data_IF_960633763107
#
_entry.id   IF_960633763107
#
_cell.length_a   1.000
_cell.length_b   1.000
_cell.length_c   1.000
_cell.angle_alpha   90.00
_cell.angle_beta   90.00
_cell.angle_gamma   90.00
#
_symmetry.space_group_name_H-M   'P 1'
#
loop_
_entity.id
_entity.type
_entity.pdbx_description
1 polymer ?
#
# COMPACT_ATOMS: atom_id res chain seq x y z
N UNK A 1 49.31 2.58 -30.77
CA UNK A 1 47.72 2.27 -29.91
C UNK A 1 47.18 1.29 -30.74
N UNK A 2 46.78 0.55 -30.79
CA UNK A 2 45.82 -0.09 -31.64
C UNK A 2 44.40 0.13 -31.13
N UNK A 3 43.32 1.03 -30.91
CA UNK A 3 42.22 0.97 -31.27
C UNK A 3 40.93 0.13 -31.27
N UNK A 4 40.44 -1.22 -30.87
CA UNK A 4 40.01 -1.98 -31.38
C UNK A 4 38.55 -1.65 -31.55
N UNK A 5 38.41 -1.17 -33.03
CA UNK A 5 37.56 -0.77 -33.71
C UNK A 5 36.05 -1.95 -33.52
N UNK A 6 35.18 -1.74 -32.66
CA UNK A 6 34.36 -2.69 -32.34
C UNK A 6 33.20 -2.43 -33.75
N UNK A 7 32.88 -3.66 -34.13
CA UNK A 7 31.86 -3.14 -35.19
C UNK A 7 30.24 -2.83 -34.97
N UNK A 8 30.29 -2.04 -35.43
CA UNK A 8 28.96 -1.74 -35.41
C UNK A 8 27.82 -2.49 -35.38
N UNK A 9 27.57 -3.84 -36.69
CA UNK A 9 26.92 -4.61 -36.43
C UNK A 9 26.99 -5.71 -35.31
N UNK A 10 28.13 -5.95 -34.86
CA UNK A 10 28.42 -6.63 -33.90
C UNK A 10 27.46 -6.00 -32.93
N UNK A 11 27.95 -4.98 -32.62
CA UNK A 11 27.26 -4.43 -31.26
C UNK A 11 25.96 -4.48 -31.20
N UNK A 12 25.39 -3.90 -32.43
CA UNK A 12 23.64 -4.13 -32.67
C UNK A 12 23.01 -5.35 -32.61
N UNK A 13 23.99 -6.77 -32.72
CA UNK A 13 23.39 -7.55 -33.17
C UNK A 13 23.78 -8.44 -31.27
N UNK A 14 24.58 -7.87 -30.91
CA UNK A 14 24.88 -8.03 -29.19
C UNK A 14 23.40 -7.51 -28.76
N UNK A 15 23.17 -6.19 -28.92
CA UNK A 15 22.45 -5.35 -28.22
C UNK A 15 20.99 -6.58 -28.38
N UNK A 16 20.71 -6.47 -29.44
CA UNK A 16 19.42 -7.78 -29.76
C UNK A 16 19.49 -8.75 -28.94
N UNK A 17 20.38 -9.60 -29.13
CA UNK A 17 20.61 -11.19 -28.33
C UNK A 17 20.42 -10.75 -26.75
N UNK A 18 21.07 -9.60 -26.73
CA UNK A 18 20.64 -9.57 -25.16
C UNK A 18 19.24 -8.68 -24.79
N UNK A 19 18.47 -7.87 -25.55
CA UNK A 19 17.07 -8.06 -25.60
C UNK A 19 16.51 -9.30 -25.72
N UNK A 20 16.64 -10.25 -26.03
CA UNK A 20 15.75 -11.70 -26.00
C UNK A 20 16.22 -12.22 -24.74
N UNK A 21 17.24 -11.98 -23.84
CA UNK A 21 17.42 -12.71 -22.51
C UNK A 21 15.89 -11.92 -21.62
N UNK A 22 15.42 -13.22 -20.70
CA UNK A 22 14.98 -12.96 -19.64
C UNK A 22 15.16 -12.12 -18.85
N UNK A 23 14.60 -11.20 -18.01
CA UNK A 23 15.23 -10.53 -16.77
C UNK A 23 15.28 -11.24 -15.84
N UNK A 24 16.12 -12.03 -15.28
CA UNK A 24 16.94 -13.17 -14.43
C UNK A 24 16.89 -12.23 -12.60
N UNK A 25 16.88 -10.92 -12.79
CA UNK A 25 16.87 -10.66 -10.86
C UNK A 25 15.54 -10.45 -10.76
N UNK A 26 14.94 -11.27 -9.93
CA UNK A 26 13.67 -10.77 -8.78
C UNK A 26 14.82 -10.22 -7.89
N UNK A 27 13.94 -9.48 -7.22
CA UNK A 27 14.50 -8.28 -6.02
C UNK A 27 15.35 -9.08 -5.00
N UNK A 28 15.35 -8.75 -3.99
CA UNK A 28 16.33 -8.86 -3.13
C UNK A 28 14.90 -8.75 -1.84
N UNK A 29 14.94 -10.39 -1.52
CA UNK A 29 13.81 -10.48 -0.44
C UNK A 29 13.61 -9.90 0.64
N UNK A 30 13.08 -9.06 0.82
CA UNK A 30 12.96 -8.21 2.08
C UNK A 30 12.21 -8.89 3.58
N UNK A 31 11.12 -9.52 3.10
CA UNK A 31 10.48 -10.37 4.49
C UNK A 31 9.38 -10.65 3.81
N UNK A 32 8.18 -11.31 4.99
CA UNK A 32 7.08 -12.07 4.44
C UNK A 32 6.40 -11.74 5.22
N UNK A 33 4.80 -11.29 5.43
CA UNK A 33 3.74 -11.39 6.24
C UNK A 33 3.24 -12.40 6.91
N UNK A 34 2.89 -12.17 8.15
CA UNK A 34 1.95 -13.48 8.62
C UNK A 34 1.32 -14.25 7.86
N UNK A 35 0.72 -13.65 6.82
CA UNK A 35 -0.57 -14.04 5.57
C UNK A 35 0.31 -15.50 4.23
N UNK A 36 1.75 -14.96 4.74
CA UNK A 36 2.51 -16.11 3.54
C UNK A 36 2.99 -14.92 2.30
N UNK A 37 2.41 -14.08 2.22
CA UNK A 37 3.00 -12.48 1.08
C UNK A 37 4.56 -12.52 1.30
N UNK A 38 4.77 -12.03 0.15
CA UNK A 38 6.46 -12.15 0.49
C UNK A 38 6.93 -10.70 -0.43
N UNK A 39 7.78 -10.06 -0.02
CA UNK A 39 7.89 -8.66 -0.60
C UNK A 39 9.49 -8.71 -0.91
N UNK A 40 9.80 -7.68 -2.01
CA UNK A 40 10.88 -7.80 -2.44
C UNK A 40 11.05 -6.41 -2.74
N UNK A 41 12.35 -5.88 -3.09
CA UNK A 41 12.76 -4.96 -3.14
C UNK A 41 14.16 -4.67 -4.15
N UNK A 42 14.29 -4.02 -5.44
CA UNK A 42 15.37 -3.02 -5.79
C UNK A 42 15.72 -2.21 -5.55
N UNK A 43 16.96 -1.89 -4.93
CA UNK A 43 17.25 -0.51 -5.19
C UNK A 43 17.58 0.70 -5.79
N UNK A 44 17.23 1.64 -5.31
CA UNK A 44 17.54 2.88 -6.32
C UNK A 44 18.71 2.92 -7.15
N UNK A 45 18.66 3.33 -8.49
CA UNK A 45 20.20 3.69 -9.09
C UNK A 45 20.45 4.83 -9.95
N UNK A 46 20.70 5.73 -8.88
CA UNK A 46 21.12 7.03 -9.76
C UNK A 46 22.06 7.41 -10.61
N UNK A 47 22.73 7.04 -11.29
CA UNK A 47 23.59 6.14 -11.76
C UNK A 47 22.84 5.68 -13.23
N UNK A 48 21.99 5.14 -13.10
CA UNK A 48 20.77 4.39 -14.02
C UNK A 48 19.53 5.47 -14.53
N UNK A 49 19.33 6.24 -13.99
CA UNK A 49 18.37 7.50 -13.77
C UNK A 49 17.33 6.94 -12.89
N UNK A 50 17.29 5.69 -12.00
CA UNK A 50 16.44 5.37 -10.64
C UNK A 50 16.66 5.93 -9.53
N UNK A 51 15.66 6.69 -9.90
CA UNK A 51 16.14 7.68 -8.60
C UNK A 51 14.98 7.09 -7.22
N UNK A 52 13.86 5.97 -7.35
CA UNK A 52 13.57 5.44 -6.30
C UNK A 52 13.80 4.16 -6.45
N UNK A 53 13.22 3.12 -5.17
CA UNK A 53 13.67 2.05 -5.31
C UNK A 53 11.90 1.43 -5.84
N UNK A 54 12.27 -0.01 -6.59
CA UNK A 54 11.36 -0.69 -6.91
C UNK A 54 10.94 -1.90 -6.08
N UNK A 55 9.67 -1.40 -5.37
CA UNK A 55 8.88 -2.29 -4.62
C UNK A 55 7.98 -3.38 -5.38
N UNK A 56 7.53 -4.70 -4.86
CA UNK A 56 6.44 -5.45 -5.09
C UNK A 56 6.53 -6.64 -3.98
N UNK A 57 5.16 -6.92 -4.05
CA UNK A 57 4.36 -8.10 -3.64
C UNK A 57 4.58 -9.53 -4.29
N UNK A 58 4.40 -10.76 -3.97
CA UNK A 58 4.27 -12.10 -4.68
C UNK A 58 3.57 -12.24 -3.31
N UNK A 59 1.90 -12.62 -4.06
CA UNK A 59 0.99 -13.40 -2.99
C UNK A 59 1.38 -14.82 -2.82
N UNK A 60 0.91 -15.70 -2.09
CA UNK A 60 0.77 -16.84 -1.33
C UNK A 60 0.01 -17.40 -2.58
N UNK A 61 -1.09 -16.66 -2.80
CA UNK A 61 -1.90 -17.32 -3.68
C UNK A 61 -2.53 -16.63 -4.65
N UNK A 62 -2.55 -16.19 -6.22
CA UNK A 62 -2.49 -15.10 -7.21
C UNK A 62 -4.13 -15.19 -7.29
N UNK A 63 -5.19 -16.16 -6.88
CA UNK A 63 -6.61 -16.31 -6.97
C UNK A 63 -7.57 -15.60 -5.81
N UNK A 64 -6.36 -15.91 -4.53
CA UNK A 64 -7.41 -14.81 -3.08
C UNK A 64 -6.77 -13.68 -2.96
N UNK A 65 -5.77 -13.19 -4.06
CA UNK A 65 -5.38 -11.56 -3.36
C UNK A 65 -6.47 -11.00 -3.51
N UNK A 66 -6.28 -10.19 -2.47
CA UNK A 66 -7.24 -9.00 -1.77
C UNK A 66 -5.96 -7.45 -1.53
N UNK A 67 -6.19 -6.59 -1.94
CA UNK A 67 -5.28 -5.42 -1.59
C UNK A 67 -5.55 -5.32 -0.42
N UNK A 68 -6.99 -5.14 0.20
CA UNK A 68 -7.54 -5.16 1.41
C UNK A 68 -6.43 -6.37 2.86
N UNK A 69 -5.57 -7.52 2.27
CA UNK A 69 -5.16 -8.77 2.93
C UNK A 69 -3.84 -8.19 2.77
N UNK A 70 -3.39 -7.29 2.81
CA UNK A 70 -2.36 -6.94 3.35
C UNK A 70 -2.00 -5.35 3.96
N UNK A 71 -1.23 -6.05 5.28
CA UNK A 71 -1.56 -4.83 6.26
C UNK A 71 -1.04 -3.42 6.25
N UNK A 72 -1.21 -2.36 7.10
CA UNK A 72 -1.33 -1.03 7.09
C UNK A 72 0.39 -1.26 6.27
N UNK A 73 1.07 -1.43 7.15
CA UNK A 73 2.71 -1.04 7.10
C UNK A 73 3.41 -1.65 5.91
N UNK A 74 2.92 -2.39 5.73
CA UNK A 74 3.11 -3.13 4.38
C UNK A 74 3.00 -2.43 3.42
N UNK A 75 1.85 -1.87 3.19
CA UNK A 75 1.46 -0.88 2.50
C UNK A 75 2.12 0.30 2.45
N UNK A 76 2.34 1.24 3.64
CA UNK A 76 2.74 2.09 3.59
C UNK A 76 4.79 2.04 2.39
N UNK A 77 5.13 0.62 3.19
CA UNK A 77 6.52 0.73 2.47
C UNK A 77 6.02 0.44 1.58
N UNK A 78 5.06 -0.22 0.18
CA UNK A 78 5.56 -0.95 -0.91
C UNK A 78 5.10 0.23 -1.90
N UNK A 79 4.18 1.77 -1.01
CA UNK A 79 4.22 2.89 -1.72
C UNK A 79 5.18 3.82 -1.66
N UNK A 80 6.51 3.58 -0.87
CA UNK A 80 7.67 4.25 -0.72
C UNK A 80 7.12 4.78 0.51
N UNK A 81 6.41 5.23 1.67
CA UNK A 81 6.07 6.43 2.29
C UNK A 81 7.09 5.87 3.49
N UNK A 82 7.35 5.13 3.42
CA UNK A 82 8.30 4.47 4.92
C UNK A 82 9.55 3.63 3.92
N UNK A 83 10.78 4.60 4.28
CA UNK A 83 12.30 3.77 3.62
C UNK A 83 12.17 2.42 4.11
N UNK A 84 12.06 2.11 5.26
CA UNK A 84 12.60 0.90 5.98
C UNK A 84 11.17 0.14 6.39
N UNK A 85 11.56 -1.66 6.20
CA UNK A 85 10.38 -2.59 5.84
C UNK A 85 9.96 -2.46 7.33
N UNK A 86 8.85 -2.56 7.59
CA UNK A 86 8.08 -2.84 8.93
C UNK A 86 8.68 -3.82 9.96
N UNK A 87 8.89 -4.27 11.25
CA UNK A 87 9.30 -4.83 12.12
C UNK A 87 8.25 -6.01 12.58
N UNK A 88 8.10 -7.48 12.75
CA UNK A 88 7.38 -8.32 12.77
C UNK A 88 6.52 -7.78 14.04
N UNK A 89 7.17 -7.32 15.41
CA UNK A 89 7.16 -6.93 16.73
C UNK A 89 5.82 -5.53 16.51
N UNK A 90 6.47 -4.23 15.34
CA UNK A 90 5.53 -3.55 15.69
C UNK A 90 4.33 -4.00 14.34
N UNK A 91 4.37 -4.86 13.80
CA UNK A 91 2.85 -5.22 12.79
C UNK A 91 2.14 -6.39 14.02
N UNK A 92 2.62 -6.63 14.86
CA UNK A 92 1.66 -7.24 16.37
C UNK A 92 1.50 -6.36 16.84
N UNK A 93 2.34 -5.51 17.35
CA UNK A 93 1.86 -4.84 18.38
C UNK A 93 0.38 -4.11 18.16
N UNK A 94 0.38 -3.16 16.85
CA UNK A 94 -0.46 -2.66 15.75
C UNK A 94 -1.96 -3.69 15.76
N UNK A 95 -2.00 -4.69 15.53
CA UNK A 95 -2.82 -5.84 15.44
C UNK A 95 -3.18 -5.70 16.78
N UNK A 96 -2.46 -6.08 17.86
CA UNK A 96 -3.06 -5.65 19.09
C UNK A 96 -4.00 -4.56 19.47
N UNK A 97 -3.06 -3.58 19.04
CA UNK A 97 -4.05 -2.33 19.48
C UNK A 97 -5.22 -1.84 19.05
N UNK A 98 -5.34 -2.59 17.33
CA UNK A 98 -6.60 -2.68 16.63
C UNK A 98 -7.65 -3.22 17.62
N UNK A 99 -7.36 -4.56 17.69
CA UNK A 99 -8.59 -5.14 18.44
C UNK A 99 -9.18 -4.80 19.62
N UNK A 100 -7.67 -3.94 20.61
CA UNK A 100 -8.76 -3.47 21.74
C UNK A 100 -9.35 -2.42 21.39
N UNK A 101 -9.24 -1.30 20.45
CA UNK A 101 -9.69 -0.56 19.73
C UNK A 101 -10.98 -0.48 19.57
N UNK A 102 -11.30 -1.85 19.08
CA UNK A 102 -12.55 -2.33 18.18
C UNK A 102 -13.42 -2.73 19.72
N UNK A 103 -12.74 -3.48 20.46
CA UNK A 103 -14.19 -3.82 21.85
C UNK A 103 -14.15 -2.75 22.38
N UNK A 104 -12.97 -1.36 22.70
CA UNK A 104 -13.60 -0.54 23.25
C UNK A 104 -14.96 0.23 22.80
N UNK A 105 -14.44 0.36 21.22
CA UNK A 105 -16.07 1.16 20.38
C UNK A 105 -16.94 0.68 20.38
N UNK A 106 -17.16 -1.46 20.49
CA UNK A 106 -18.44 -1.45 20.59
C UNK A 106 -18.96 -1.87 21.58
N UNK A 107 -18.06 -1.50 23.33
CA UNK A 107 -18.34 -1.26 24.17
C UNK A 107 -19.31 0.00 24.40
N UNK A 108 -18.56 1.13 23.45
CA UNK A 108 -19.21 2.28 24.10
C UNK A 108 -20.69 2.43 23.11
N UNK A 109 -20.79 1.87 21.77
CA UNK A 109 -21.55 1.81 20.97
C UNK A 109 -23.20 1.18 21.76
N UNK A 110 -22.87 -0.03 23.14
CA UNK A 110 -23.92 -1.12 23.50
C UNK A 110 -24.18 0.22 24.37
N UNK A 111 -23.21 1.27 25.53
CA UNK A 111 -23.72 2.44 26.26
C UNK A 111 -24.46 3.26 25.94
N UNK A 112 -23.73 3.89 24.66
CA UNK A 112 -24.53 4.81 24.06
C UNK A 112 -25.73 4.62 23.38
N UNK A 113 -26.13 3.39 22.88
CA UNK A 113 -27.15 3.38 22.20
C UNK A 113 -28.49 2.83 23.17
N UNK A 114 -28.26 2.73 24.51
CA UNK A 114 -28.85 3.08 25.70
C UNK A 114 -29.22 4.49 26.06
N UNK A 115 -28.85 5.06 25.51
CA UNK A 115 -28.68 6.81 26.03
C UNK A 115 -29.55 7.63 24.84
N UNK A 116 -29.44 7.06 23.88
CA UNK A 116 -30.09 7.97 21.89
C UNK A 116 -31.44 7.92 22.57
N UNK A 117 -32.41 6.90 23.41
CA UNK A 117 -33.87 6.40 22.99
C UNK A 117 -34.43 7.19 24.40
N UNK A 118 -33.64 8.26 24.72
CA UNK A 118 -34.62 9.39 26.17
C UNK A 118 -34.34 10.89 25.16
N UNK A 119 -32.94 10.92 24.64
CA UNK A 119 -32.89 12.29 24.01
C UNK A 119 -33.48 12.59 22.56
N UNK A 120 -33.86 11.80 22.02
CA UNK A 120 -34.40 11.69 20.73
C UNK A 120 -36.14 12.26 21.10
N UNK A 121 -36.50 11.69 22.12
CA UNK A 121 -37.88 12.19 22.38
C UNK A 121 -38.35 13.77 21.97
N UNK A 122 -37.14 14.63 22.48
CA UNK A 122 -37.77 15.91 22.91
C UNK A 122 -37.28 16.90 21.43
N UNK A 123 -37.05 16.29 20.16
CA UNK A 123 -36.41 17.35 19.00
C UNK A 123 -37.27 16.89 17.88
N UNK A 124 -38.74 16.49 17.78
CA UNK A 124 -39.30 16.43 16.91
C UNK A 124 -40.32 17.86 17.04
N UNK A 125 -39.93 18.64 17.53
CA UNK A 125 -40.96 19.84 17.15
C UNK A 125 -39.99 21.44 17.11
N UNK A 126 -39.79 21.78 15.73
CA UNK A 126 -39.43 23.47 15.45
C UNK A 126 -39.20 23.45 13.68
N UNK A 127 -39.97 23.70 13.31
CA UNK A 127 -39.64 24.66 11.85
C UNK A 127 -39.12 23.46 10.68
N UNK A 128 -39.99 23.46 9.58
CA UNK A 128 -39.97 23.56 7.95
C UNK A 128 -38.91 24.86 7.72
N UNK A 129 -38.13 24.96 7.02
CA UNK A 129 -37.52 25.63 6.15
C UNK A 129 -37.91 25.25 4.87
N UNK A 130 -38.72 26.94 4.56
CA UNK A 130 -39.09 27.14 2.96
C UNK A 130 -37.45 27.31 2.51
N UNK A 131 -36.96 27.00 0.80
CA UNK A 131 -35.93 27.45 0.38
C UNK A 131 -36.52 28.58 -0.66
N UNK A 132 -36.15 29.31 -0.07
CA UNK A 132 -36.70 30.43 -1.50
C UNK A 132 -35.26 30.98 -2.60
N UNK A 133 -35.45 30.48 -3.61
CA UNK A 133 -34.87 31.03 -4.55
C UNK A 133 -35.66 32.54 -5.25
N UNK A 134 -34.70 33.66 -4.95
CA UNK A 134 -34.46 34.73 -5.75
C UNK A 134 -33.63 35.04 -6.29
N UNK A 135 -34.18 35.10 -7.83
CA UNK A 135 -32.79 35.45 -9.04
C UNK A 135 -31.98 36.49 -8.03
N UNK A 136 -30.63 36.67 -9.19
CA UNK A 136 -29.99 37.64 -9.15
C UNK A 136 -29.67 37.82 -10.75
N UNK A 137 -29.89 39.54 -11.08
CA UNK A 137 -30.36 39.84 -12.47
C UNK A 137 -30.31 39.29 -13.64
#
# INVERSE_FOLDING_TARGET
>A
MSGKTRSLFGTAFKHFLNSLKPRTSPGVLVGADRHGNKYYEIQADPSRGKRYPKRWLVPLSEANYREEMISFEWNAWLRNRRADPPSESEIMGNASYSKMLKENADKLDEKEGKKVDESAKVRIHIGNYHFCQEKCS
#
